data_IF_531400073900
#
_entry.id   IF_531400073900
#
_cell.length_a   1.000
_cell.length_b   1.000
_cell.length_c   1.000
_cell.angle_alpha   90.00
_cell.angle_beta   90.00
_cell.angle_gamma   90.00
#
_symmetry.space_group_name_H-M   'P 1'
#
loop_
_entity.id
_entity.type
_entity.pdbx_description
1 polymer ?
#
# COMPACT_ATOMS: atom_id res chain seq x y z
N UNK A 1 30.51 -64.99 -28.93
CA UNK A 1 31.08 -63.81 -28.12
C UNK A 1 31.66 -62.98 -28.97
N UNK A 2 31.11 -61.61 -28.54
CA UNK A 2 29.94 -61.19 -27.68
C UNK A 2 29.23 -60.11 -28.60
N UNK A 3 27.79 -60.23 -28.57
CA UNK A 3 27.02 -59.12 -29.38
C UNK A 3 26.58 -58.64 -27.95
N UNK A 4 27.18 -58.67 -26.71
CA UNK A 4 26.79 -58.22 -25.44
C UNK A 4 27.81 -56.79 -25.51
N UNK A 5 29.06 -57.19 -25.75
CA UNK A 5 29.80 -56.09 -25.52
C UNK A 5 29.52 -54.77 -26.26
N UNK A 6 29.57 -55.11 -27.73
CA UNK A 6 28.99 -53.83 -28.39
C UNK A 6 28.02 -53.42 -28.37
N UNK A 7 26.90 -53.47 -27.86
CA UNK A 7 25.73 -53.25 -26.99
C UNK A 7 25.82 -52.17 -25.91
N UNK A 8 26.83 -52.58 -24.70
CA UNK A 8 27.24 -51.62 -23.85
C UNK A 8 27.74 -50.90 -24.79
N UNK A 9 28.98 -50.91 -24.90
CA UNK A 9 30.06 -49.48 -25.39
C UNK A 9 28.97 -48.87 -26.06
N UNK A 10 27.83 -49.30 -27.08
CA UNK A 10 26.75 -48.00 -27.72
C UNK A 10 25.91 -47.32 -26.37
N UNK A 11 25.61 -48.08 -25.36
CA UNK A 11 24.68 -47.84 -24.40
C UNK A 11 25.52 -46.70 -23.55
N UNK A 12 27.11 -46.52 -23.38
CA UNK A 12 27.58 -45.27 -22.66
C UNK A 12 28.29 -44.27 -23.87
N UNK A 13 27.95 -44.34 -25.06
CA UNK A 13 28.02 -43.13 -26.24
C UNK A 13 27.64 -42.25 -25.97
N UNK A 14 27.37 -41.41 -25.36
CA UNK A 14 26.73 -40.39 -25.54
C UNK A 14 26.48 -39.50 -24.57
N UNK A 15 27.55 -39.59 -22.86
CA UNK A 15 27.88 -38.37 -22.59
C UNK A 15 27.63 -36.77 -23.30
N UNK A 16 26.89 -36.59 -23.86
CA UNK A 16 26.91 -34.87 -24.43
C UNK A 16 27.01 -34.94 -22.30
N UNK A 17 28.50 -34.49 -22.46
CA UNK A 17 29.15 -33.69 -20.73
C UNK A 17 27.68 -32.39 -21.47
N UNK A 18 26.74 -32.36 -20.76
CA UNK A 18 26.24 -30.98 -20.42
C UNK A 18 27.13 -30.26 -19.41
N UNK A 19 27.94 -29.16 -20.05
CA UNK A 19 28.85 -28.45 -18.76
C UNK A 19 27.55 -28.36 -18.07
N UNK A 20 28.44 -29.35 -16.96
CA UNK A 20 27.23 -28.53 -15.85
C UNK A 20 27.75 -27.23 -15.24
N UNK A 21 26.94 -26.68 -15.25
CA UNK A 21 27.27 -24.93 -15.12
C UNK A 21 27.57 -24.88 -13.86
N UNK A 22 28.43 -25.10 -12.93
CA UNK A 22 29.06 -24.63 -12.11
C UNK A 22 28.13 -23.60 -11.69
N UNK A 23 27.30 -23.23 -10.50
CA UNK A 23 26.67 -22.60 -9.81
C UNK A 23 27.70 -21.40 -9.43
N UNK A 24 27.72 -20.39 -10.22
CA UNK A 24 29.04 -19.53 -10.04
C UNK A 24 28.09 -18.41 -8.63
N UNK A 25 28.70 -18.61 -7.62
CA UNK A 25 28.23 -17.92 -6.34
C UNK A 25 28.33 -16.66 -6.25
N UNK A 26 29.39 -16.08 -6.68
CA UNK A 26 29.96 -14.34 -6.85
C UNK A 26 29.06 -14.36 -7.74
N UNK A 27 28.79 -14.53 -9.25
CA UNK A 27 27.87 -13.53 -10.41
C UNK A 27 26.25 -13.46 -10.08
N UNK A 28 25.87 -14.77 -9.21
CA UNK A 28 24.44 -15.14 -8.43
C UNK A 28 24.42 -13.84 -7.48
N UNK A 29 25.18 -13.36 -6.38
CA UNK A 29 25.03 -12.33 -5.57
C UNK A 29 25.08 -11.24 -6.33
N UNK A 30 25.87 -11.02 -7.26
CA UNK A 30 26.54 -9.83 -7.69
C UNK A 30 24.93 -9.31 -8.62
N UNK A 31 24.42 -10.65 -9.37
CA UNK A 31 23.28 -10.28 -9.91
C UNK A 31 21.94 -9.96 -8.89
N UNK A 32 21.76 -10.60 -7.86
CA UNK A 32 21.04 -10.27 -6.66
C UNK A 32 21.10 -8.95 -6.29
N UNK A 33 22.42 -8.36 -6.07
CA UNK A 33 22.72 -7.06 -5.73
C UNK A 33 22.10 -5.95 -6.60
N UNK A 34 22.31 -6.51 -8.00
CA UNK A 34 21.96 -5.55 -9.09
C UNK A 34 20.63 -4.97 -9.23
N UNK A 35 19.68 -6.29 -8.74
CA UNK A 35 18.36 -6.25 -9.29
C UNK A 35 17.57 -5.59 -8.16
N UNK A 36 18.65 -6.19 -6.62
CA UNK A 36 17.69 -5.03 -5.67
C UNK A 36 18.06 -2.99 -5.84
N UNK A 37 19.31 -3.21 -6.37
CA UNK A 37 20.08 -1.68 -6.86
C UNK A 37 18.77 -0.84 -7.56
N UNK A 38 18.49 -1.55 -8.34
CA UNK A 38 17.51 -1.36 -9.66
C UNK A 38 16.03 -0.88 -8.99
N UNK A 39 15.47 -1.84 -7.58
CA UNK A 39 14.34 -1.43 -7.23
C UNK A 39 14.55 -0.20 -6.63
N UNK A 40 16.04 0.10 -5.80
CA UNK A 40 16.13 1.12 -5.10
C UNK A 40 15.60 2.39 -5.65
N UNK A 41 16.78 1.97 -6.72
CA UNK A 41 16.97 3.51 -7.87
C UNK A 41 15.50 4.06 -8.31
N UNK A 42 14.77 2.65 -8.55
CA UNK A 42 13.35 3.22 -8.68
C UNK A 42 12.75 3.92 -7.74
N UNK A 43 12.68 3.60 -6.46
CA UNK A 43 12.28 4.12 -5.80
C UNK A 43 12.25 5.46 -5.42
N UNK A 44 13.90 6.01 -5.75
CA UNK A 44 14.42 7.19 -5.19
C UNK A 44 13.91 8.15 -6.67
N UNK A 45 14.49 7.54 -7.44
CA UNK A 45 13.72 8.40 -8.56
C UNK A 45 12.01 9.15 -8.48
N UNK A 46 11.21 7.55 -8.43
CA UNK A 46 9.84 8.06 -8.49
C UNK A 46 9.62 9.19 -6.97
N UNK A 47 10.32 8.89 -5.66
CA UNK A 47 10.22 9.56 -4.71
C UNK A 47 10.39 11.34 -5.31
N UNK A 48 11.80 11.04 -5.98
CA UNK A 48 12.11 12.54 -6.45
C UNK A 48 10.70 13.36 -7.74
N UNK A 49 10.47 12.41 -8.25
CA UNK A 49 9.29 12.28 -8.73
C UNK A 49 7.63 13.31 -8.60
N UNK A 50 7.52 12.73 -7.04
CA UNK A 50 6.34 13.03 -6.66
C UNK A 50 6.51 13.98 -5.63
N UNK A 51 7.79 14.54 -5.32
CA UNK A 51 7.24 15.77 -4.88
C UNK A 51 7.46 16.99 -5.33
N UNK A 52 7.79 16.70 -7.07
CA UNK A 52 7.58 17.98 -7.70
C UNK A 52 6.03 17.97 -8.75
N UNK A 53 5.74 17.22 -9.30
CA UNK A 53 4.84 16.35 -9.96
C UNK A 53 3.45 16.35 -9.41
N UNK A 54 2.36 17.22 -9.07
CA UNK A 54 0.78 17.16 -8.91
C UNK A 54 0.32 15.85 -9.20
N UNK A 55 0.64 15.56 -10.43
CA UNK A 55 -0.29 14.59 -10.72
C UNK A 55 0.73 13.04 -10.77
N UNK A 56 1.87 12.56 -10.76
CA UNK A 56 2.53 11.87 -9.98
C UNK A 56 2.25 11.47 -8.87
N UNK A 57 2.24 12.83 -7.68
CA UNK A 57 1.67 12.57 -6.69
C UNK A 57 0.06 12.16 -6.45
N UNK A 58 -0.44 12.30 -6.99
CA UNK A 58 -1.86 11.94 -6.80
C UNK A 58 -2.15 10.23 -6.99
N UNK A 59 -1.22 10.09 -8.06
CA UNK A 59 -1.22 8.69 -8.78
C UNK A 59 -0.12 7.70 -7.79
N UNK A 60 0.00 8.42 -7.15
CA UNK A 60 1.18 7.53 -5.74
C UNK A 60 -0.14 7.84 -4.61
N UNK A 61 -0.72 8.15 -4.25
CA UNK A 61 -2.05 8.59 -3.65
C UNK A 61 -3.04 7.38 -3.81
N UNK A 62 -3.29 6.97 -5.28
CA UNK A 62 -3.87 6.32 -5.62
C UNK A 62 -3.78 4.54 -5.65
N UNK A 63 -1.97 4.74 -5.94
CA UNK A 63 -1.82 3.05 -5.86
C UNK A 63 -1.72 3.31 -4.17
N UNK A 64 -1.05 3.76 -3.41
CA UNK A 64 -1.16 3.81 -2.21
C UNK A 64 -2.20 3.07 -1.41
N UNK A 65 -3.36 4.26 -1.40
CA UNK A 65 -4.18 4.20 -0.46
C UNK A 65 -5.04 2.44 -1.12
N UNK A 66 -5.10 1.93 -2.07
CA UNK A 66 -5.46 0.81 -3.07
C UNK A 66 -4.55 -0.60 -2.37
N UNK A 67 -3.16 -0.23 -2.46
CA UNK A 67 -2.62 -1.58 -1.74
C UNK A 67 -1.67 -1.18 -0.34
N UNK A 68 -2.60 -0.40 0.61
CA UNK A 68 -2.23 0.00 1.44
C UNK A 68 -1.19 -0.91 2.66
N UNK A 69 -1.57 -2.25 2.16
CA UNK A 69 -0.24 -2.80 3.40
C UNK A 69 0.78 -2.84 2.39
N UNK A 70 1.32 -2.62 1.72
CA UNK A 70 2.37 -2.03 0.90
C UNK A 70 3.22 -1.37 1.24
N UNK A 71 4.47 -1.23 1.31
CA UNK A 71 5.39 -0.28 1.75
C UNK A 71 5.29 1.12 0.88
N UNK A 72 6.16 2.31 1.18
CA UNK A 72 5.83 3.01 1.00
C UNK A 72 6.70 2.96 -0.28
N UNK A 73 7.97 2.35 -0.19
CA UNK A 73 8.49 1.96 -1.66
C UNK A 73 8.21 1.04 -2.62
N UNK A 74 7.56 -0.04 -2.51
CA UNK A 74 6.91 -0.77 -2.84
C UNK A 74 5.67 -0.53 -3.85
N UNK A 75 4.91 0.54 -3.18
CA UNK A 75 3.97 1.77 -3.91
C UNK A 75 4.55 2.73 -4.93
N UNK A 76 5.58 2.98 -4.26
CA UNK A 76 6.27 4.16 -5.32
C UNK A 76 6.65 2.80 -6.99
N UNK A 77 7.39 2.10 -6.85
CA UNK A 77 7.39 1.32 -7.90
C UNK A 77 6.43 0.96 -8.18
N UNK A 78 5.60 0.15 -7.66
CA UNK A 78 3.96 0.07 -8.50
C UNK A 78 3.38 1.55 -9.27
N UNK A 79 3.45 2.52 -8.56
CA UNK A 79 2.90 3.55 -9.57
C UNK A 79 3.96 3.91 -10.35
N UNK A 80 5.25 3.85 -10.86
CA UNK A 80 5.91 3.90 -11.60
C UNK A 80 5.76 3.02 -12.70
N UNK A 81 5.29 1.94 -12.27
CA UNK A 81 5.31 0.48 -13.17
C UNK A 81 3.95 0.34 -13.77
N UNK A 82 2.91 0.39 -12.75
CA UNK A 82 1.43 0.10 -13.36
C UNK A 82 0.65 0.91 -12.46
N UNK A 83 0.45 1.96 -12.75
CA UNK A 83 -0.35 2.90 -11.39
C UNK A 83 -1.92 2.46 -11.41
N UNK A 84 -2.47 1.77 -12.67
CA UNK A 84 -3.65 1.00 -12.76
C UNK A 84 -3.75 -0.34 -11.97
N UNK A 85 -2.62 -0.59 -11.58
CA UNK A 85 -2.37 -2.22 -11.29
C UNK A 85 -3.93 -2.63 -9.95
N UNK A 86 -4.22 -3.61 -9.98
CA UNK A 86 -5.12 -3.70 -9.02
C UNK A 86 -5.52 -4.77 -7.91
N UNK A 87 -4.71 -6.12 -8.82
CA UNK A 87 -4.69 -7.51 -7.74
C UNK A 87 -3.32 -7.84 -8.18
N UNK A 88 -1.87 -7.61 -7.25
CA UNK A 88 -0.85 -8.07 -8.06
C UNK A 88 -0.38 -9.99 -6.35
N UNK A 89 -0.07 -10.51 -7.26
CA UNK A 89 0.64 -11.58 -7.20
C UNK A 89 1.60 -12.20 -7.78
N UNK A 90 2.36 -13.22 -6.87
CA UNK A 90 3.31 -13.85 -7.56
C UNK A 90 2.94 -14.42 -8.43
N UNK A 91 4.33 -15.36 -9.76
CA UNK A 91 3.74 -16.26 -10.60
C UNK A 91 3.26 -18.18 -9.95
N UNK A 92 3.58 -18.38 -9.00
CA UNK A 92 3.41 -19.42 -8.60
C UNK A 92 1.42 -19.36 -8.17
N UNK A 93 1.13 -17.74 -7.53
CA UNK A 93 0.04 -18.14 -6.66
C UNK A 93 -0.75 -17.53 -7.88
N UNK A 94 -0.76 -17.27 -8.92
CA UNK A 94 -1.27 -16.62 -9.98
C UNK A 94 -1.63 -18.52 -10.59
N UNK A 95 -0.65 -18.99 -10.76
CA UNK A 95 -0.72 -20.33 -11.06
C UNK A 95 -2.11 -21.23 -10.05
N UNK A 96 -1.48 -21.35 -8.51
CA UNK A 96 -2.93 -21.89 -7.73
C UNK A 96 -4.12 -21.39 -7.75
N UNK A 97 -4.05 -20.10 -8.61
CA UNK A 97 -5.72 -19.47 -8.19
C UNK A 97 -6.47 -19.67 -10.06
N UNK A 98 -5.22 -20.50 -10.72
CA UNK A 98 -6.46 -20.76 -11.97
C UNK A 98 -6.13 -20.69 -12.87
N UNK A 99 -4.78 -19.12 -13.19
CA UNK A 99 -4.99 -18.38 -14.06
C UNK A 99 -3.51 -17.98 -14.47
N UNK A 100 -3.07 -17.56 -16.08
CA UNK A 100 -1.62 -17.97 -16.16
C UNK A 100 -1.11 -16.46 -16.60
N UNK A 101 0.19 -16.00 -16.61
CA UNK A 101 0.69 -15.19 -16.79
C UNK A 101 0.52 -15.03 -18.78
N UNK A 102 0.40 -13.72 -19.22
CA UNK A 102 -0.33 -13.72 -20.45
C UNK A 102 1.80 -13.66 -21.25
N UNK A 103 1.90 -14.29 -22.14
CA UNK A 103 3.06 -13.93 -22.51
C UNK A 103 3.77 -12.34 -23.16
N UNK A 104 4.85 -12.35 -22.81
CA UNK A 104 5.12 -11.11 -23.32
C UNK A 104 5.37 -10.16 -21.71
N UNK A 105 4.03 -10.31 -20.83
CA UNK A 105 4.40 -9.45 -19.41
C UNK A 105 5.49 -9.31 -18.53
N UNK A 106 5.69 -8.22 -18.65
CA UNK A 106 6.93 -8.19 -17.24
C UNK A 106 6.19 -7.67 -15.93
N UNK A 107 6.17 -8.45 -14.88
CA UNK A 107 5.74 -8.10 -13.83
C UNK A 107 6.99 -7.13 -13.20
N UNK A 108 6.12 -6.51 -12.21
CA UNK A 108 6.64 -5.50 -11.35
C UNK A 108 7.61 -6.07 -10.37
N UNK A 109 8.72 -5.71 -10.14
CA UNK A 109 10.28 -5.90 -8.67
C UNK A 109 9.13 -5.38 -7.92
N UNK A 110 9.29 -6.05 -6.76
CA UNK A 110 9.36 -5.19 -5.14
C UNK A 110 9.87 -6.24 -4.14
N UNK A 111 10.17 -5.38 -3.24
CA UNK A 111 11.10 -5.71 -2.55
C UNK A 111 10.16 -6.55 -0.91
N UNK A 112 10.21 -7.60 -0.38
CA UNK A 112 9.87 -8.51 0.63
C UNK A 112 11.00 -8.36 1.67
N UNK A 113 10.30 -8.51 2.64
CA UNK A 113 11.84 -9.05 4.16
C UNK A 113 11.54 -10.17 3.82
N UNK A 114 13.04 -10.54 3.91
CA UNK A 114 13.81 -12.07 4.02
C UNK A 114 14.10 -12.76 5.02
N UNK A 115 14.90 -13.70 5.69
CA UNK A 115 15.16 -13.70 6.51
C UNK A 115 16.53 -12.70 8.12
N UNK A 116 16.17 -12.70 8.97
CA UNK A 116 16.87 -12.08 9.45
C UNK A 116 18.34 -12.10 9.34
N UNK A 117 19.43 -11.65 9.80
CA UNK A 117 20.72 -12.38 9.49
C UNK A 117 21.90 -11.01 10.86
N UNK A 118 22.48 -11.41 11.01
CA UNK A 118 23.64 -10.49 12.13
C UNK A 118 24.83 -10.10 11.05
N UNK A 119 24.52 -8.39 11.33
CA UNK A 119 25.52 -7.51 10.74
C UNK A 119 26.75 -7.79 11.84
N UNK A 120 28.14 -7.30 10.84
CA UNK A 120 29.62 -7.22 11.59
C UNK A 120 29.44 -6.61 13.33
N UNK A 121 28.77 -5.54 13.60
CA UNK A 121 28.66 -4.83 14.55
C UNK A 121 27.81 -5.76 16.02
N UNK A 122 27.04 -7.37 15.72
CA UNK A 122 26.41 -7.97 15.87
C UNK A 122 25.00 -7.33 16.28
N UNK A 123 24.70 -6.46 15.46
CA UNK A 123 23.26 -6.11 15.32
C UNK A 123 22.29 -6.87 14.10
N UNK A 124 20.86 -7.04 14.57
CA UNK A 124 20.23 -8.10 13.77
C UNK A 124 20.07 -6.96 12.27
N UNK A 125 20.14 -7.65 11.79
CA UNK A 125 19.50 -7.35 10.30
C UNK A 125 18.40 -7.82 9.62
N UNK A 126 17.76 -7.27 8.37
CA UNK A 126 16.89 -8.21 7.73
C UNK A 126 17.30 -7.77 6.41
N UNK A 127 17.02 -9.23 5.55
CA UNK A 127 17.42 -9.21 4.75
C UNK A 127 16.39 -8.84 3.20
N UNK A 128 16.29 -8.31 2.26
CA UNK A 128 15.49 -7.80 1.58
C UNK A 128 15.61 -8.63 0.10
N UNK A 129 14.56 -9.35 -0.28
CA UNK A 129 14.18 -10.05 -1.58
C UNK A 129 13.55 -9.21 -2.47
N UNK A 130 13.88 -9.79 -3.83
CA UNK A 130 13.39 -9.04 -5.28
C UNK A 130 12.45 -9.98 -5.35
N UNK A 131 11.12 -9.90 -5.18
CA UNK A 131 9.97 -10.63 -6.16
C UNK A 131 9.24 -10.37 -6.92
N UNK A 132 8.92 -11.01 -7.82
CA UNK A 132 8.22 -10.67 -9.69
C UNK A 132 6.99 -10.34 -9.58
N UNK A 133 5.97 -9.09 -9.33
CA UNK A 133 4.88 -9.83 -9.14
C UNK A 133 3.82 -9.32 -10.15
N UNK A 134 3.01 -9.99 -10.91
CA UNK A 134 2.04 -9.51 -11.83
C UNK A 134 0.25 -9.25 -11.18
N UNK A 135 -0.16 -7.98 -11.90
CA UNK A 135 -1.29 -7.58 -12.19
C UNK A 135 -2.07 -8.70 -12.49
N UNK A 136 -3.47 -8.83 -12.31
CA UNK A 136 -4.49 -9.36 -12.82
C UNK A 136 -4.93 -9.10 -14.43
N UNK A 137 -4.74 -8.13 -14.84
CA UNK A 137 -4.59 -7.33 -15.91
C UNK A 137 -3.32 -7.98 -16.74
N UNK A 138 -2.37 -8.60 -16.55
CA UNK A 138 -1.49 -9.38 -16.91
C UNK A 138 -1.92 -10.65 -16.94
N UNK A 139 -2.66 -11.57 -16.64
CA UNK A 139 -3.21 -12.49 -16.77
C UNK A 139 -4.23 -12.83 -17.84
N UNK A 140 -4.15 -14.35 -17.53
CA UNK A 140 -5.63 -14.57 -18.28
C UNK A 140 -7.02 -14.96 -17.32
N UNK A 141 -6.69 -14.43 -15.93
CA UNK A 141 -8.05 -13.99 -15.28
C UNK A 141 -9.12 -12.97 -15.64
N UNK A 142 -10.52 -13.52 -15.55
CA UNK A 142 -11.26 -12.78 -15.71
C UNK A 142 -12.37 -12.18 -14.37
N UNK A 143 -11.55 -12.63 -13.30
CA UNK A 143 -12.08 -12.68 -11.77
C UNK A 143 -12.46 -11.01 -11.84
N UNK A 144 -13.39 -10.68 -11.16
CA UNK A 144 -12.99 -9.43 -10.60
C UNK A 144 -12.41 -9.08 -9.37
N UNK A 145 -12.33 -7.95 -8.75
CA UNK A 145 -12.03 -7.62 -7.27
C UNK A 145 -13.04 -7.80 -6.46
N UNK A 146 -13.21 -9.04 -5.32
CA UNK A 146 -14.32 -8.98 -4.71
C UNK A 146 -14.03 -7.44 -3.86
N UNK A 147 -15.05 -6.69 -3.97
CA UNK A 147 -14.99 -5.45 -3.10
C UNK A 147 -16.48 -5.65 -2.27
N UNK A 148 -16.10 -5.77 -0.60
CA UNK A 148 -17.24 -5.60 -0.13
C UNK A 148 -17.56 -3.92 -0.04
N UNK A 149 -18.32 -3.46 -0.72
CA UNK A 149 -18.87 -2.36 -0.29
C UNK A 149 -19.92 -1.94 0.73
N UNK A 150 -19.70 -0.70 1.69
CA UNK A 150 -20.72 -0.85 2.63
C UNK A 150 -21.39 0.47 2.45
N UNK A 151 -22.11 0.75 3.16
CA UNK A 151 -23.09 1.76 3.20
C UNK A 151 -22.38 3.22 3.51
N UNK A 152 -22.86 4.85 3.32
CA UNK A 152 -21.87 5.40 4.09
C UNK A 152 -21.97 5.52 5.69
N UNK A 153 -23.12 5.04 6.16
CA UNK A 153 -23.44 5.49 7.50
C UNK A 153 -22.73 3.63 8.05
N UNK A 154 -22.51 2.68 7.83
CA UNK A 154 -21.74 2.07 8.57
C UNK A 154 -20.27 2.12 8.07
N UNK A 155 -19.86 2.83 6.97
CA UNK A 155 -18.04 3.43 6.67
C UNK A 155 -17.98 4.62 7.79
N UNK A 156 -18.99 5.03 8.21
CA UNK A 156 -18.55 6.95 9.15
C UNK A 156 -18.96 5.97 10.71
N UNK A 157 -19.84 4.87 10.82
CA UNK A 157 -19.76 4.14 12.25
C UNK A 157 -18.73 3.24 12.08
N UNK A 158 -17.62 2.83 11.67
CA UNK A 158 -16.52 2.10 11.77
C UNK A 158 -15.66 2.89 11.75
N UNK A 159 -15.40 4.50 11.33
CA UNK A 159 -14.50 5.62 11.76
C UNK A 159 -14.37 5.69 12.86
N UNK A 160 -15.55 6.06 13.70
CA UNK A 160 -16.13 6.33 14.72
C UNK A 160 -15.95 5.61 15.99
N UNK A 161 -16.09 4.40 15.90
CA UNK A 161 -15.63 3.37 16.42
C UNK A 161 -14.37 2.65 17.17
N UNK A 162 -13.95 2.74 18.31
CA UNK A 162 -12.67 2.70 18.76
C UNK A 162 -11.99 3.90 19.00
N UNK A 163 -13.05 5.13 18.10
CA UNK A 163 -11.69 6.43 17.78
C UNK A 163 -10.59 6.77 19.06
N UNK A 164 -9.70 7.30 18.46
CA UNK A 164 -8.77 7.10 19.81
C UNK A 164 -8.40 8.40 21.04
N UNK A 165 -9.78 9.62 19.95
CA UNK A 165 -10.25 10.75 21.27
C UNK A 165 -11.43 10.73 21.63
N UNK A 166 -12.05 11.43 22.64
CA UNK A 166 -13.21 11.74 23.01
C UNK A 166 -13.43 12.10 21.36
N UNK A 167 -15.26 12.06 21.47
CA UNK A 167 -16.21 12.70 20.51
C UNK A 167 -17.20 12.82 21.00
N UNK A 168 -17.35 14.26 20.62
CA UNK A 168 -18.38 15.11 21.10
C UNK A 168 -19.42 16.29 19.95
N UNK A 169 -20.55 15.16 19.74
CA UNK A 169 -21.58 16.14 19.00
C UNK A 169 -21.87 17.27 19.45
N UNK A 170 -21.83 18.68 18.13
CA UNK A 170 -22.09 19.86 18.96
C UNK A 170 -23.36 20.47 17.48
N UNK A 171 -23.80 21.29 18.18
CA UNK A 171 -24.72 21.91 16.89
C UNK A 171 -24.20 22.67 16.27
N UNK A 172 -23.01 23.57 16.35
CA UNK A 172 -21.89 24.45 15.76
C UNK A 172 -20.65 24.65 16.52
N UNK A 173 -19.51 24.20 15.11
CA UNK A 173 -18.51 24.68 15.47
C UNK A 173 -17.74 26.11 15.53
N UNK A 174 -17.49 26.85 16.29
CA UNK A 174 -17.27 27.82 17.05
C UNK A 174 -15.68 28.56 15.59
N UNK A 175 -16.43 29.43 14.95
CA UNK A 175 -15.28 30.36 13.97
C UNK A 175 -14.90 29.35 12.87
N UNK A 176 -15.38 27.84 12.48
CA UNK A 176 -15.32 27.35 11.58
C UNK A 176 -16.51 26.90 10.77
N UNK A 177 -16.31 27.06 9.36
CA UNK A 177 -17.55 26.08 8.65
C UNK A 177 -16.63 24.85 8.21
N UNK A 178 -16.14 24.37 9.42
CA UNK A 178 -16.26 22.67 9.13
C UNK A 178 -17.39 21.87 9.76
N UNK A 179 -17.47 20.53 9.58
CA UNK A 179 -18.30 19.64 10.56
C UNK A 179 -17.62 18.83 11.20
N UNK A 180 -16.49 18.71 11.35
CA UNK A 180 -15.45 18.08 12.29
C UNK A 180 -14.39 18.89 12.46
N UNK A 181 -13.89 19.04 13.68
CA UNK A 181 -12.51 19.80 13.98
C UNK A 181 -11.92 18.72 15.58
N UNK A 182 -10.41 18.51 15.28
CA UNK A 182 -10.23 18.15 16.37
C UNK A 182 -9.71 19.31 17.14
N UNK A 183 -9.87 19.41 18.90
CA UNK A 183 -9.27 20.55 19.42
C UNK A 183 -7.96 19.68 20.26
N UNK A 184 -6.65 20.15 20.11
CA UNK A 184 -5.79 20.08 20.63
C UNK A 184 -5.44 19.94 22.33
N UNK A 185 -6.52 20.93 22.94
CA UNK A 185 -6.46 21.39 23.88
C UNK A 185 -7.58 20.14 25.04
N UNK A 186 -8.49 20.37 24.16
CA UNK A 186 -9.77 19.41 24.90
C UNK A 186 -9.23 17.92 24.46
N UNK A 187 -8.01 17.49 23.58
CA UNK A 187 -7.84 16.72 22.89
C UNK A 187 -9.50 15.46 22.46
N UNK A 188 -10.16 16.23 21.77
CA UNK A 188 -11.53 15.54 21.34
C UNK A 188 -12.03 16.42 20.46
N UNK A 189 -12.70 15.47 19.54
CA UNK A 189 -13.17 15.38 18.08
C UNK A 189 -14.99 16.22 18.07
N UNK A 190 -14.80 17.32 18.07
CA UNK A 190 -16.34 18.16 17.58
C UNK A 190 -16.62 17.81 16.24
N UNK A 191 -18.23 17.19 15.91
CA UNK A 191 -18.52 16.36 15.39
C UNK A 191 -20.32 17.16 15.19
N UNK A 192 -19.95 18.20 14.08
CA UNK A 192 -21.59 19.01 13.79
C UNK A 192 -22.71 18.32 13.43
N UNK A 193 -23.61 17.86 14.08
CA UNK A 193 -24.90 17.12 14.34
C UNK A 193 -25.78 17.73 12.63
N UNK A 194 -25.96 16.94 12.49
CA UNK A 194 -26.84 17.16 10.90
C UNK A 194 -26.19 17.46 9.37
N UNK A 195 -24.98 17.23 9.67
CA UNK A 195 -23.68 17.32 8.35
C UNK A 195 -24.62 15.97 7.60
N UNK A 196 -23.93 16.18 6.13
CA UNK A 196 -23.85 15.18 5.50
C UNK A 196 -22.59 14.03 5.40
N UNK A 197 -23.48 12.36 5.63
CA UNK A 197 -22.54 11.46 6.13
C UNK A 197 -21.04 11.54 5.27
N UNK A 198 -21.27 11.68 4.24
CA UNK A 198 -19.50 11.21 3.03
C UNK A 198 -19.14 12.90 3.53
N UNK A 199 -19.32 13.94 3.85
CA UNK A 199 -18.52 15.38 4.51
C UNK A 199 -17.98 15.26 5.36
N UNK A 200 -18.95 14.23 6.60
CA UNK A 200 -18.53 14.24 7.70
C UNK A 200 -17.43 13.05 7.91
N UNK A 201 -17.30 12.28 7.17
CA UNK A 201 -16.12 10.96 7.13
C UNK A 201 -15.47 11.76 6.33
N UNK A 202 -15.07 12.41 5.39
CA UNK A 202 -13.76 13.28 4.82
C UNK A 202 -13.12 13.85 6.27
N UNK A 203 -13.77 14.89 6.69
CA UNK A 203 -13.72 15.75 7.42
C UNK A 203 -12.83 14.80 8.69
N UNK A 204 -13.28 14.09 9.10
CA UNK A 204 -13.16 12.90 10.10
C UNK A 204 -12.07 12.29 9.84
N UNK A 205 -11.71 12.08 8.75
CA UNK A 205 -10.56 10.70 8.04
C UNK A 205 -9.60 11.85 8.28
N UNK A 206 -9.54 12.99 7.59
CA UNK A 206 -8.82 14.53 7.96
C UNK A 206 -8.16 14.59 9.40
N UNK A 207 -9.26 15.00 10.19
CA UNK A 207 -9.12 15.13 11.87
C UNK A 207 -8.15 14.10 12.50
N UNK A 208 -8.66 12.68 12.01
CA UNK A 208 -7.81 11.37 12.71
C UNK A 208 -6.48 11.23 12.30
N UNK A 209 -6.34 11.88 11.01
CA UNK A 209 -4.79 11.46 10.50
C UNK A 209 -4.05 12.56 11.72
N UNK A 210 -4.50 14.10 11.63
CA UNK A 210 -4.23 14.79 12.36
C UNK A 210 -3.69 14.46 14.25
N UNK A 211 -5.16 13.89 14.27
CA UNK A 211 -4.22 13.14 15.54
C UNK A 211 -3.46 11.95 15.61
N UNK A 212 -2.99 11.13 14.06
CA UNK A 212 -2.12 10.22 14.55
C UNK A 212 -0.75 10.94 13.73
N UNK A 213 -0.36 11.44 13.30
CA UNK A 213 0.64 12.52 12.73
C UNK A 213 1.32 13.42 14.30
N UNK A 214 2.86 12.96 13.68
CA UNK A 214 3.76 13.43 14.76
C UNK A 214 3.77 15.29 13.96
N UNK A 215 3.43 16.38 14.76
CA UNK A 215 3.85 17.89 13.80
C UNK A 215 5.30 17.80 13.76
N UNK A 216 5.39 18.27 12.18
CA UNK A 216 6.61 18.35 11.51
C UNK A 216 7.32 20.14 12.25
N UNK A 217 6.26 20.62 12.47
CA UNK A 217 6.37 22.54 13.09
C UNK A 217 6.41 22.91 11.99
N UNK A 218 5.60 22.71 10.81
CA UNK A 218 5.38 23.38 9.01
C UNK A 218 4.04 22.66 9.00
N UNK A 219 2.57 23.43 9.62
CA UNK A 219 1.50 23.66 9.55
C UNK A 219 1.36 23.34 7.88
N UNK A 220 2.12 23.98 6.68
CA UNK A 220 1.67 23.86 5.52
C UNK A 220 1.49 21.99 5.06
N UNK A 221 2.79 21.68 5.62
CA UNK A 221 3.33 20.21 5.27
C UNK A 221 2.20 18.92 6.06
N UNK A 222 2.00 19.56 7.37
CA UNK A 222 1.44 18.60 8.12
C UNK A 222 -0.02 18.53 7.54
N UNK A 223 -0.51 19.81 7.24
CA UNK A 223 -2.06 19.70 6.37
C UNK A 223 -2.40 19.30 5.55
N UNK A 224 -1.04 19.17 4.27
CA UNK A 224 -1.10 18.63 3.62
C UNK A 224 -0.70 16.94 3.71
N UNK A 225 -0.20 16.53 4.24
CA UNK A 225 -0.13 15.14 4.44
C UNK A 225 -1.60 14.67 5.10
N UNK A 226 -2.41 15.67 6.45
CA UNK A 226 -3.50 15.15 6.82
C UNK A 226 -4.69 15.02 5.79
N UNK A 227 -5.07 16.39 4.72
CA UNK A 227 -5.21 15.95 3.60
C UNK A 227 -4.86 15.03 2.35
N UNK A 228 -3.95 14.40 2.63
CA UNK A 228 -3.64 13.47 1.14
C UNK A 228 -3.34 11.85 2.07
N UNK A 229 -3.34 11.93 2.93
CA UNK A 229 -4.26 10.50 3.78
C UNK A 229 -5.55 10.28 3.62
N UNK A 230 -6.47 11.90 3.83
CA UNK A 230 -7.87 11.76 4.02
C UNK A 230 -8.49 11.31 2.51
N UNK A 231 -7.50 11.92 1.48
CA UNK A 231 -7.54 11.14 0.09
C UNK A 231 -7.84 9.83 -0.11
N UNK A 232 -6.51 9.26 0.34
CA UNK A 232 -6.39 7.93 0.34
C UNK A 232 -7.16 7.09 1.20
N UNK A 233 -7.80 7.55 2.01
CA UNK A 233 -8.77 6.95 2.94
C UNK A 233 -10.26 6.78 2.33
N UNK A 234 -10.57 8.04 1.69
CA UNK A 234 -11.95 8.26 1.38
C UNK A 234 -12.31 7.53 -0.30
N UNK A 235 -11.13 7.41 -0.72
CA UNK A 235 -10.67 6.69 -2.39
C UNK A 235 -10.81 5.06 -2.05
N UNK A 236 -10.38 4.22 -0.63
CA UNK A 236 -10.30 2.80 -0.09
C UNK A 236 -11.99 2.76 -0.14
N UNK A 237 -12.59 3.71 0.58
CA UNK A 237 -13.44 3.32 0.97
C UNK A 237 -15.43 3.76 -0.08
N UNK A 238 -14.55 4.23 -0.87
CA UNK A 238 -15.28 4.88 -2.17
C UNK A 238 -16.32 5.91 -1.78
N UNK A 239 -15.81 6.65 -1.34
CA UNK A 239 -16.72 8.11 -0.79
C UNK A 239 -15.82 9.30 -1.78
N UNK A 240 -16.54 9.85 -2.48
CA UNK A 240 -16.32 10.69 -3.66
C UNK A 240 -15.03 11.71 -2.37
N UNK A 241 -14.34 12.06 -3.60
CA UNK A 241 -12.99 12.89 -3.32
C UNK A 241 -12.74 14.15 -4.22
N UNK A 242 -13.97 14.39 -5.20
CA UNK A 242 -14.16 15.59 -5.74
C UNK A 242 -13.67 17.36 -5.70
N UNK A 243 -14.19 16.88 -4.02
CA UNK A 243 -14.04 18.27 -3.18
C UNK A 243 -13.09 18.10 -2.56
N UNK A 244 -11.90 17.32 -2.29
CA UNK A 244 -10.87 17.22 -1.42
C UNK A 244 -9.59 17.74 -2.60
N UNK A 245 -9.55 18.72 -2.47
CA UNK A 245 -8.18 19.66 -3.22
C UNK A 245 -6.82 19.08 -2.52
N UNK A 246 -6.05 18.84 -3.60
CA UNK A 246 -4.68 18.47 -3.45
C UNK A 246 -4.18 18.93 -4.73
N UNK A 247 -3.85 20.38 -4.92
CA UNK A 247 -3.48 20.97 -6.21
C UNK A 247 -2.17 21.77 -5.88
N UNK A 248 -1.07 21.60 -5.02
CA UNK A 248 0.13 21.97 -4.98
C UNK A 248 0.72 21.05 -3.92
N UNK A 249 1.84 21.11 -4.34
CA UNK A 249 2.93 20.11 -3.49
C UNK A 249 4.01 21.48 -2.51
N UNK A 250 3.85 21.38 -1.02
CA UNK A 250 4.33 22.57 -0.09
C UNK A 250 6.08 22.35 -0.89
N UNK A 251 6.58 23.43 -0.57
CA UNK A 251 8.13 23.69 -0.62
C UNK A 251 9.19 22.77 0.33
N UNK A 252 8.37 23.01 1.42
CA UNK A 252 9.31 21.92 2.46
C UNK A 252 9.19 20.47 1.89
N UNK A 253 8.04 19.85 1.53
CA UNK A 253 8.47 18.23 0.57
C UNK A 253 9.15 18.68 -0.49
N UNK A 254 9.28 19.58 -2.00
CA UNK A 254 9.95 19.63 -2.46
C UNK A 254 11.47 19.92 -2.55
N UNK A 255 11.75 20.22 -1.38
CA UNK A 255 13.31 20.55 -0.85
C UNK A 255 13.88 19.54 -0.49
N UNK A 256 13.04 18.18 0.54
CA UNK A 256 13.39 16.87 0.91
C UNK A 256 14.42 15.86 -0.54
N UNK A 257 15.41 15.61 0.30
CA UNK A 257 15.87 14.62 -0.35
C UNK A 257 14.58 12.96 -0.57
N UNK A 258 14.95 12.15 -1.90
CA UNK A 258 14.07 10.68 -1.91
C UNK A 258 13.94 9.82 -0.53
N UNK A 259 15.20 10.14 0.23
CA UNK A 259 14.70 9.53 1.67
C UNK A 259 13.66 9.86 2.70
N UNK A 260 13.92 11.48 2.96
CA UNK A 260 12.93 12.21 3.85
C UNK A 260 11.45 11.95 2.96
N UNK A 261 11.47 12.14 1.78
CA UNK A 261 10.26 12.10 1.18
C UNK A 261 9.63 10.87 1.48
N UNK A 262 10.37 9.56 1.35
CA UNK A 262 9.55 8.16 1.52
C UNK A 262 9.43 7.91 3.27
N UNK A 263 9.99 9.13 3.61
CA UNK A 263 9.86 9.01 5.64
C UNK A 263 8.39 9.90 5.69
N UNK A 264 8.27 11.20 5.61
CA UNK A 264 7.11 11.59 4.92
C UNK A 264 5.50 11.06 4.57
N UNK A 265 5.82 10.05 3.76
CA UNK A 265 4.98 9.27 3.00
C UNK A 265 4.95 8.26 3.96
N UNK A 266 5.51 7.63 4.38
CA UNK A 266 5.52 6.51 5.36
C UNK A 266 4.66 6.83 6.83
N UNK A 267 4.81 8.30 7.29
CA UNK A 267 4.07 8.21 8.25
C UNK A 267 2.48 8.52 7.71
N UNK A 268 1.92 8.95 6.91
CA UNK A 268 0.64 8.94 6.10
C UNK A 268 0.40 7.48 5.83
N UNK A 269 0.94 6.86 5.81
CA UNK A 269 0.99 5.66 5.52
C UNK A 269 0.29 4.33 6.51
N UNK A 270 1.31 5.13 7.47
CA UNK A 270 0.99 4.07 9.02
C UNK A 270 -0.04 5.00 9.54
N UNK A 271 -0.35 6.22 8.94
CA UNK A 271 -1.82 7.07 10.27
C UNK A 271 -2.64 6.06 9.13
N UNK A 272 -2.75 5.96 7.74
CA UNK A 272 -3.99 5.41 7.24
C UNK A 272 -4.32 3.97 7.59
N UNK A 273 -3.05 3.15 8.13
CA UNK A 273 -2.91 2.07 8.16
C UNK A 273 -3.85 1.69 9.73
N UNK A 274 -3.82 2.56 10.76
CA UNK A 274 -4.13 2.89 11.98
C UNK A 274 -5.51 2.96 12.11
N UNK A 275 -6.27 3.48 11.09
CA UNK A 275 -7.35 4.23 10.91
C UNK A 275 -7.99 2.54 10.32
N UNK A 276 -7.67 2.40 9.32
CA UNK A 276 -8.06 1.33 8.32
C UNK A 276 -7.99 -0.23 9.04
N UNK A 277 -7.20 -0.18 10.12
CA UNK A 277 -6.97 -1.48 10.95
C UNK A 277 -8.34 -1.26 12.15
N UNK A 278 -8.91 -0.33 12.76
CA UNK A 278 -9.73 -0.31 13.60
C UNK A 278 -10.89 -0.21 12.85
N UNK A 279 -11.54 0.64 11.84
CA UNK A 279 -12.43 0.46 10.82
C UNK A 279 -12.42 -1.11 10.66
N UNK A 280 -11.54 -1.82 9.98
CA UNK A 280 -11.17 -3.30 9.58
C UNK A 280 -11.82 -4.17 10.66
N UNK A 281 -11.01 -3.61 11.76
CA UNK A 281 -12.50 -4.61 13.32
C UNK A 281 -13.64 -4.50 13.43
N UNK A 282 -14.40 -3.55 13.05
CA UNK A 282 -15.73 -3.38 12.92
C UNK A 282 -16.36 -3.79 11.93
N UNK A 283 -16.15 -3.48 10.92
CA UNK A 283 -16.17 -4.30 9.53
C UNK A 283 -16.42 -6.12 9.52
N UNK A 284 -15.44 -6.74 10.35
CA UNK A 284 -14.97 -8.18 10.91
C UNK A 284 -16.30 -8.52 11.74
N UNK A 285 -16.56 -7.61 13.04
CA UNK A 285 -17.29 -7.65 13.69
C UNK A 285 -18.89 -7.91 13.71
N UNK A 286 -19.34 -6.85 12.36
CA UNK A 286 -20.83 -6.74 11.69
C UNK A 286 -20.95 -8.01 10.65
N UNK A 287 -19.66 -7.97 10.29
CA UNK A 287 -19.84 -9.68 9.25
C UNK A 287 -20.13 -11.13 10.03
N UNK A 288 -19.17 -11.11 11.24
CA UNK A 288 -19.56 -12.23 11.66
C UNK A 288 -21.01 -12.27 12.56
N UNK A 289 -21.46 -11.11 12.50
CA UNK A 289 -22.91 -11.00 13.38
C UNK A 289 -23.76 -11.63 12.34
N UNK A 290 -24.61 -12.71 12.96
CA UNK A 290 -25.76 -13.27 12.04
C UNK A 290 -26.87 -12.07 11.37
N UNK A 291 -27.60 -12.39 10.73
CA UNK A 291 -28.65 -11.34 10.26
C UNK A 291 -29.72 -12.10 11.50
N UNK A 292 -30.03 -11.82 12.22
CA UNK A 292 -31.31 -12.65 13.35
C UNK A 292 -31.63 -11.40 13.66
N UNK A 293 -32.84 -10.78 13.16
CA UNK A 293 -34.33 -9.98 13.48
C UNK A 293 -34.64 -9.37 12.42
N UNK A 294 -35.36 -10.43 11.89
CA UNK A 294 -36.38 -10.53 11.96
C UNK A 294 -37.44 -8.95 12.42
N UNK A 295 -38.01 -8.74 11.41
CA UNK A 295 -39.96 -9.39 11.05
C UNK A 295 -40.42 -9.72 12.63
N UNK A 296 -40.23 -8.84 13.47
CA UNK A 296 -40.84 -8.93 14.73
C UNK A 296 -41.74 -7.70 14.88
N UNK A 297 -43.39 -7.35 14.66
CA UNK A 297 -44.31 -7.03 15.25
C UNK A 297 -44.31 -5.13 14.70
#
# INVERSE_FOLDING_TARGET
>A
MNDFDDIMAKANGSNTTQAKKTFDKNAWIEKKQQERQEVYDLMDKTADEVKVDIDKYKQYLDVQGRFDKYSVGNALVISASLPTATQLKEFDDWKEAGAFIKKGENGIKILEPGDPYTRADGSSGISYNVKKMFDISQTTSNQKPKTISYDDRVKLTALLKDCPVDIKAVDEIPNSNNVVEWNKEDNALYVKRGGETPEIFKQLAKELTRVALEETGNPELDNFKCVSTSYMLCKKYGIDVSNININSIPEALKSMSASEVRNELTSMRSAMEDINTRMSAYFETISKTPKNKEHER
#
